data_IF_361095767282
#
_entry.id   IF_361095767282
#
_cell.length_a   1.000
_cell.length_b   1.000
_cell.length_c   1.000
_cell.angle_alpha   90.00
_cell.angle_beta   90.00
_cell.angle_gamma   90.00
#
_symmetry.space_group_name_H-M   'P 1'
#
loop_
_entity.id
_entity.type
_entity.pdbx_description
1 polymer ?
#
# COMPACT_ATOMS: atom_id res chain seq x y z
N UNK A 1 -14.92 14.53 -29.99
CA UNK A 1 -13.58 14.03 -29.51
C UNK A 1 -13.87 13.28 -28.19
N UNK A 2 -13.69 11.94 -28.29
CA UNK A 2 -14.07 11.01 -27.46
C UNK A 2 -12.41 11.00 -26.15
N UNK A 3 -12.90 11.59 -25.56
CA UNK A 3 -11.83 11.82 -24.02
C UNK A 3 -11.52 10.51 -23.75
N UNK A 4 -10.24 9.72 -24.07
CA UNK A 4 -9.89 8.27 -23.80
C UNK A 4 -9.13 8.36 -22.52
N UNK A 5 -9.42 7.73 -21.89
CA UNK A 5 -8.73 8.07 -20.16
C UNK A 5 -7.63 8.07 -20.38
N UNK A 6 -6.88 6.80 -21.49
CA UNK A 6 -5.43 6.93 -21.35
C UNK A 6 -4.91 7.91 -21.82
N UNK A 7 -5.14 8.30 -22.80
CA UNK A 7 -5.02 10.23 -23.18
C UNK A 7 -5.24 11.05 -21.66
N UNK A 8 -5.46 11.53 -21.00
CA UNK A 8 -6.04 12.09 -20.00
C UNK A 8 -4.97 11.66 -19.14
N UNK A 9 -4.70 10.15 -18.87
CA UNK A 9 -3.54 9.75 -17.83
C UNK A 9 -2.36 10.41 -18.51
N UNK A 10 -1.78 10.10 -19.66
CA UNK A 10 -0.68 10.18 -20.34
C UNK A 10 -0.13 12.09 -20.92
N UNK A 11 -1.60 13.01 -20.86
CA UNK A 11 -1.21 14.56 -20.72
C UNK A 11 -0.73 14.98 -19.48
N UNK A 12 -1.64 14.30 -18.09
CA UNK A 12 -1.16 14.88 -17.45
C UNK A 12 -0.05 14.83 -16.36
N UNK A 13 0.16 13.05 -16.29
CA UNK A 13 0.65 12.18 -15.39
C UNK A 13 2.35 12.49 -15.70
N UNK A 14 2.97 12.77 -17.14
CA UNK A 14 4.03 13.23 -16.99
C UNK A 14 5.42 14.19 -16.51
N UNK A 15 4.46 15.50 -16.74
CA UNK A 15 4.78 16.57 -15.76
C UNK A 15 3.99 16.97 -14.57
N UNK A 16 2.79 16.20 -14.24
CA UNK A 16 2.30 16.44 -12.67
C UNK A 16 3.16 15.57 -11.94
N UNK A 17 2.77 14.46 -12.50
CA UNK A 17 3.34 13.28 -11.38
C UNK A 17 5.06 12.99 -11.12
N UNK A 18 5.59 13.30 -11.95
CA UNK A 18 7.14 13.76 -11.75
C UNK A 18 7.40 14.87 -10.94
N UNK A 19 6.58 16.12 -10.84
CA UNK A 19 6.61 16.97 -9.71
C UNK A 19 6.09 17.03 -8.42
N UNK A 20 4.91 15.59 -8.73
CA UNK A 20 4.62 15.68 -7.24
C UNK A 20 5.29 14.52 -6.62
N UNK A 21 5.82 13.69 -7.23
CA UNK A 21 6.79 13.08 -7.05
C UNK A 21 8.13 13.50 -6.01
N UNK A 22 8.72 14.33 -6.74
CA UNK A 22 9.92 15.36 -6.21
C UNK A 22 9.70 16.32 -5.03
N UNK A 23 8.45 16.69 -4.92
CA UNK A 23 7.74 17.15 -3.72
C UNK A 23 7.93 16.69 -2.79
N UNK A 24 7.78 14.94 -2.54
CA UNK A 24 7.91 14.48 -1.65
C UNK A 24 9.28 14.70 -0.54
N UNK A 25 9.16 15.24 0.68
CA UNK A 25 10.43 15.51 1.27
C UNK A 25 11.23 13.78 1.70
N UNK A 26 12.48 13.87 1.06
CA UNK A 26 13.11 12.31 1.62
C UNK A 26 13.03 11.87 3.08
N UNK A 27 13.06 13.03 3.88
CA UNK A 27 12.54 12.50 4.99
C UNK A 27 11.09 12.10 5.80
N UNK A 28 10.15 13.11 4.88
CA UNK A 28 8.73 11.80 4.81
C UNK A 28 8.92 10.07 4.73
N UNK A 29 9.78 10.35 3.49
CA UNK A 29 9.86 8.72 2.95
C UNK A 29 10.50 7.81 4.05
N UNK A 30 11.55 8.66 4.75
CA UNK A 30 12.36 8.39 5.85
C UNK A 30 11.60 7.68 7.13
N UNK A 31 10.19 8.25 7.32
CA UNK A 31 9.55 8.24 8.07
C UNK A 31 8.48 6.95 8.09
N UNK A 32 8.37 6.74 6.93
CA UNK A 32 7.63 5.07 6.51
C UNK A 32 8.02 4.04 7.06
N UNK A 33 7.40 3.09 7.54
CA UNK A 33 7.95 1.83 8.44
C UNK A 33 8.25 1.06 7.35
N UNK A 34 9.35 -0.05 7.61
CA UNK A 34 9.90 -0.79 6.92
C UNK A 34 8.38 -2.15 6.22
N UNK A 35 8.22 -2.16 4.66
CA UNK A 35 7.33 -3.08 4.57
C UNK A 35 7.98 -4.13 4.80
N UNK A 36 7.01 -5.22 5.47
CA UNK A 36 7.01 -6.56 5.40
C UNK A 36 6.96 -7.10 4.31
N UNK A 37 7.65 -7.96 3.72
CA UNK A 37 8.18 -8.54 2.92
C UNK A 37 8.03 -10.13 2.91
N UNK A 38 7.44 -11.28 2.41
CA UNK A 38 7.08 -12.33 2.69
C UNK A 38 7.93 -13.55 1.24
N UNK A 39 9.18 -13.58 1.31
CA UNK A 39 9.90 -14.30 0.15
C UNK A 39 9.74 -15.40 -0.19
N UNK A 40 8.67 -15.89 0.83
CA UNK A 40 8.52 -17.50 0.12
C UNK A 40 7.02 -17.98 0.26
N UNK A 41 6.18 -18.95 -0.35
CA UNK A 41 5.09 -19.07 -0.87
C UNK A 41 4.34 -20.06 0.02
N UNK A 42 5.29 -20.53 1.55
CA UNK A 42 4.16 -21.49 2.26
C UNK A 42 3.14 -20.44 3.06
N UNK A 43 2.15 -20.91 3.65
CA UNK A 43 1.45 -20.32 4.19
C UNK A 43 1.48 -19.41 5.58
N UNK A 44 1.31 -18.34 5.93
CA UNK A 44 1.39 -17.86 7.20
C UNK A 44 -0.23 -18.35 7.66
N UNK A 45 -0.10 -18.17 9.29
CA UNK A 45 -0.60 -18.08 10.47
C UNK A 45 -1.54 -16.76 9.92
N UNK A 46 -2.85 -16.79 10.55
CA UNK A 46 -4.11 -16.13 10.09
C UNK A 46 -3.12 -14.48 10.94
N UNK A 47 -3.18 -13.46 10.69
CA UNK A 47 -2.71 -12.15 11.20
C UNK A 47 -4.11 -11.62 12.35
N UNK A 48 -3.82 -12.12 13.91
CA UNK A 48 -4.62 -11.69 14.84
C UNK A 48 -4.54 -10.02 14.55
N UNK A 49 -5.49 -9.54 15.30
CA UNK A 49 -5.18 -7.90 15.15
C UNK A 49 -5.07 -7.67 16.44
N UNK A 50 -3.88 -6.81 17.00
CA UNK A 50 -3.53 -6.65 18.20
C UNK A 50 -4.17 -4.93 18.48
N UNK A 51 -5.02 -4.35 17.18
CA UNK A 51 -5.87 -3.00 17.27
C UNK A 51 -6.78 -2.96 16.57
N UNK A 52 -7.76 -2.06 16.87
CA UNK A 52 -8.90 -2.04 16.11
C UNK A 52 -9.93 -2.84 15.98
N UNK A 53 -10.85 -3.46 15.02
CA UNK A 53 -11.73 -4.01 15.06
C UNK A 53 -11.56 -5.42 15.32
N UNK A 54 -11.89 -6.11 16.02
CA UNK A 54 -12.36 -7.72 16.24
C UNK A 54 -12.82 -8.20 14.75
N UNK A 55 -12.34 -9.12 14.48
CA UNK A 55 -12.45 -9.68 13.03
C UNK A 55 -12.23 -11.43 13.33
N UNK A 56 -12.65 -12.06 12.49
CA UNK A 56 -12.47 -13.64 12.59
C UNK A 56 -11.53 -13.73 11.59
N UNK A 57 -9.70 -13.72 12.38
CA UNK A 57 -9.12 -13.76 11.03
C UNK A 57 -9.15 -15.17 10.00
N UNK A 58 -9.12 -15.13 9.03
CA UNK A 58 -9.25 -16.47 7.57
C UNK A 58 -7.89 -16.14 6.61
N UNK A 59 -7.65 -17.50 6.17
CA UNK A 59 -6.25 -17.51 5.80
C UNK A 59 -6.65 -17.32 4.29
N UNK A 60 -6.62 -16.31 3.75
CA UNK A 60 -6.30 -16.18 1.81
C UNK A 60 -5.92 -17.09 1.00
N UNK A 61 -6.21 -17.25 0.17
CA UNK A 61 -5.16 -18.38 -1.38
C UNK A 61 -3.97 -18.18 -1.55
N UNK A 62 -3.80 -16.79 -1.37
CA UNK A 62 -2.29 -16.11 -1.56
C UNK A 62 -1.59 -16.61 0.01
N UNK A 63 -1.98 -17.09 0.80
CA UNK A 63 -1.52 -17.93 1.69
C UNK A 63 -1.04 -16.89 2.98
N UNK A 64 -1.83 -14.97 2.52
CA UNK A 64 -1.05 -14.19 3.44
C UNK A 64 -2.23 -12.83 3.30
N UNK A 65 -1.81 -12.71 4.71
CA UNK A 65 -2.63 -11.46 5.33
C UNK A 65 -1.59 -10.23 5.20
N UNK A 66 -1.69 -9.06 4.16
CA UNK A 66 -0.88 -7.75 4.15
C UNK A 66 -1.61 -7.28 5.24
N UNK A 67 0.10 -6.89 6.50
CA UNK A 67 -0.30 -5.89 7.86
C UNK A 67 -0.49 -4.95 7.65
N UNK A 68 -1.09 -4.33 8.79
CA UNK A 68 -1.33 -3.01 8.98
C UNK A 68 -1.43 -2.33 10.16
N UNK A 69 -1.57 -1.29 10.35
CA UNK A 69 -1.27 -0.42 11.30
C UNK A 69 -2.38 0.67 12.03
N UNK A 70 -3.04 0.57 13.01
CA UNK A 70 -3.74 2.28 13.11
C UNK A 70 -2.89 3.30 13.20
N UNK A 71 -3.88 3.72 12.50
CA UNK A 71 -3.33 5.76 12.59
C UNK A 71 -4.40 6.46 13.18
N UNK A 72 -4.48 7.45 14.05
CA UNK A 72 -6.04 8.53 14.16
C UNK A 72 -7.66 7.52 13.38
N UNK A 73 -7.61 6.32 13.91
CA UNK A 73 -8.81 5.23 13.66
C UNK A 73 -8.64 4.66 12.29
N UNK A 74 -7.90 5.30 11.51
CA UNK A 74 -7.99 4.45 10.02
C UNK A 74 -6.59 3.43 9.79
N UNK A 75 -7.06 2.36 9.39
CA UNK A 75 -5.72 1.44 8.97
C UNK A 75 -4.82 1.64 7.74
N UNK A 76 -3.83 1.75 8.02
CA UNK A 76 -2.41 2.08 7.45
C UNK A 76 -2.02 0.83 6.51
N UNK A 77 -1.74 0.80 5.73
CA UNK A 77 -1.08 -0.36 4.65
C UNK A 77 0.02 0.51 3.74
N UNK A 78 1.22 -0.50 3.65
CA UNK A 78 2.33 -0.56 3.18
C UNK A 78 2.42 -1.36 1.68
N UNK A 79 2.04 -0.40 0.86
CA UNK A 79 1.96 -1.40 -0.93
C UNK A 79 3.26 -0.88 -1.47
N UNK A 80 4.74 -1.67 -1.81
CA UNK A 80 5.98 -2.12 -2.59
C UNK A 80 4.44 -2.78 -3.99
N UNK A 81 5.34 -1.30 -5.31
CA UNK A 81 5.17 -1.74 -6.69
C UNK A 81 6.45 -2.81 -7.29
N UNK A 82 5.72 -4.14 -7.80
CA UNK A 82 6.77 -4.67 -8.21
C UNK A 82 6.62 -4.72 -10.19
#
# INVERSE_FOLDING_TARGET
>A
MTTNRRNFLLSGAGAGMAVAAASVSKVAMAALPEPVIQTTANTMPPLVPNTGRNYNPVVTLNGWTLPWRMNNGVKEFHLVAE
#
